data_IF_015636111229
#
_entry.id   IF_015636111229
#
_cell.length_a   1.000
_cell.length_b   1.000
_cell.length_c   1.000
_cell.angle_alpha   90.00
_cell.angle_beta   90.00
_cell.angle_gamma   90.00
#
_symmetry.space_group_name_H-M   'P 1'
#
loop_
_entity.id
_entity.type
_entity.pdbx_description
1 polymer ?
#
# COMPACT_ATOMS: atom_id res chain seq x y z
N UNK A 1 -4.04 9.25 3.86
CA UNK A 1 -4.51 10.33 4.79
C UNK A 1 -4.65 9.74 6.45
N UNK A 2 -4.85 10.92 7.25
CA UNK A 2 -5.19 10.06 8.50
C UNK A 2 -6.83 9.59 8.33
N UNK A 3 -6.83 8.37 9.21
CA UNK A 3 -8.67 8.25 9.13
C UNK A 3 -9.34 8.78 10.06
N UNK A 4 -10.28 9.28 9.49
CA UNK A 4 -11.80 10.14 10.66
C UNK A 4 -12.50 8.84 11.34
N UNK A 5 -12.08 8.65 12.49
CA UNK A 5 -12.95 7.93 13.52
C UNK A 5 -14.50 8.21 13.46
N UNK A 6 -15.27 7.06 13.00
CA UNK A 6 -16.62 7.37 13.23
C UNK A 6 -16.76 6.90 14.45
N UNK A 7 -15.94 5.89 15.21
CA UNK A 7 -16.14 5.54 16.39
C UNK A 7 -15.93 5.94 17.71
N UNK A 8 -15.82 5.89 19.19
CA UNK A 8 -15.17 6.75 20.26
C UNK A 8 -15.65 7.98 20.63
N UNK A 9 -17.16 8.99 20.17
CA UNK A 9 -17.22 10.02 20.12
C UNK A 9 -16.74 11.05 19.00
N UNK A 10 -15.61 10.63 18.51
CA UNK A 10 -15.04 11.16 17.37
C UNK A 10 -16.04 12.40 16.94
N UNK A 11 -15.92 14.04 16.67
CA UNK A 11 -16.91 14.65 15.85
C UNK A 11 -17.88 14.98 16.59
N UNK A 12 -18.67 13.97 17.84
CA UNK A 12 -19.76 14.53 18.39
C UNK A 12 -19.23 15.31 19.69
N UNK A 13 -17.85 15.09 20.38
CA UNK A 13 -17.51 15.61 21.67
C UNK A 13 -16.26 16.21 21.79
N UNK A 14 -15.51 18.12 21.50
CA UNK A 14 -14.67 18.07 21.17
C UNK A 14 -13.55 17.92 22.26
N UNK A 15 -14.04 17.01 22.75
CA UNK A 15 -12.31 16.64 24.31
C UNK A 15 -12.28 15.49 23.14
N UNK A 16 -12.35 14.71 22.52
CA UNK A 16 -11.96 14.10 21.57
C UNK A 16 -11.17 14.26 20.57
N UNK A 17 -9.95 14.10 20.37
CA UNK A 17 -9.05 14.22 19.19
C UNK A 17 -8.25 12.99 18.69
N UNK A 18 -7.50 13.52 17.32
CA UNK A 18 -6.89 12.25 17.12
C UNK A 18 -5.48 12.81 17.37
N UNK A 19 -4.55 11.55 17.13
CA UNK A 19 -2.93 11.56 17.29
C UNK A 19 -2.17 13.13 17.00
N UNK A 20 -3.25 13.37 15.39
CA UNK A 20 -2.62 14.32 14.79
C UNK A 20 -3.08 15.83 14.81
N UNK A 21 -4.46 15.59 15.81
CA UNK A 21 -4.99 17.23 16.25
C UNK A 21 -4.24 17.35 17.42
N UNK A 22 -4.18 16.14 18.59
CA UNK A 22 -3.30 16.60 19.41
C UNK A 22 -1.84 17.18 19.15
N UNK A 23 -1.05 16.70 18.11
CA UNK A 23 0.30 17.41 17.89
C UNK A 23 0.09 18.91 17.57
N UNK A 24 -0.85 18.62 16.96
CA UNK A 24 -1.33 20.48 16.50
C UNK A 24 -1.14 21.24 17.66
N UNK A 25 -1.86 21.12 18.57
CA UNK A 25 -2.04 21.65 20.11
C UNK A 25 -0.99 21.45 20.69
N UNK A 26 0.01 20.50 20.78
CA UNK A 26 1.48 20.16 21.16
C UNK A 26 2.41 21.55 20.98
N UNK A 27 1.83 21.60 19.36
CA UNK A 27 3.01 22.46 19.10
C UNK A 27 2.58 23.76 19.14
N UNK A 28 1.22 24.18 18.89
CA UNK A 28 0.98 25.54 18.42
C UNK A 28 0.22 26.19 19.49
N UNK A 29 -0.73 25.54 20.71
CA UNK A 29 -1.24 25.68 21.77
C UNK A 29 -0.68 24.62 23.24
N UNK A 30 0.58 25.32 23.36
CA UNK A 30 0.67 23.69 24.28
C UNK A 30 0.19 24.60 25.72
N UNK A 31 -0.28 26.01 25.87
CA UNK A 31 -1.34 26.49 27.12
C UNK A 31 -2.60 25.76 27.67
N UNK A 32 -2.95 25.28 26.12
CA UNK A 32 -4.03 23.68 26.44
C UNK A 32 -4.08 22.97 27.12
N UNK A 33 -2.89 22.37 26.45
CA UNK A 33 -2.06 20.77 27.42
C UNK A 33 -1.82 21.02 28.84
N UNK A 34 -1.27 22.17 28.85
CA UNK A 34 -0.57 22.42 30.25
C UNK A 34 -2.15 22.44 31.62
N UNK A 35 -3.30 22.50 31.46
CA UNK A 35 -3.83 22.57 32.21
C UNK A 35 -4.98 21.33 31.89
N UNK A 36 -4.80 20.15 31.23
CA UNK A 36 -5.44 18.91 31.08
C UNK A 36 -5.02 18.27 32.80
N UNK A 37 -5.88 17.41 33.28
CA UNK A 37 -5.53 16.74 34.32
C UNK A 37 -5.12 15.41 33.69
N UNK A 38 -5.69 14.43 32.84
CA UNK A 38 -5.92 13.53 32.54
C UNK A 38 -6.11 13.13 30.90
N UNK A 39 -5.00 12.86 30.29
CA UNK A 39 -5.39 12.38 28.77
C UNK A 39 -5.16 10.67 29.20
N UNK A 40 -6.47 10.20 28.03
CA UNK A 40 -6.22 8.69 27.56
C UNK A 40 -5.95 8.94 26.37
N UNK A 41 -4.82 7.45 25.87
CA UNK A 41 -4.71 7.36 24.11
C UNK A 41 -5.40 6.02 24.08
N UNK A 42 -6.48 5.88 22.97
CA UNK A 42 -6.94 4.57 22.63
C UNK A 42 -5.88 4.23 21.08
N UNK A 43 -5.51 3.16 21.49
CA UNK A 43 -4.57 2.71 19.85
C UNK A 43 -5.32 1.55 18.97
N UNK A 44 -4.93 1.57 18.08
CA UNK A 44 -5.41 0.95 16.70
C UNK A 44 -6.73 1.33 16.75
N UNK A 45 -7.13 2.51 16.38
CA UNK A 45 -8.18 2.66 16.00
C UNK A 45 -7.91 2.87 14.46
N UNK A 46 -9.39 2.32 13.59
CA UNK A 46 -9.75 1.77 12.39
C UNK A 46 -8.33 1.07 11.94
N UNK A 47 -7.42 0.24 12.53
CA UNK A 47 -6.57 -0.44 12.28
C UNK A 47 -6.34 -1.85 13.17
N UNK A 48 -6.09 -2.86 12.66
CA UNK A 48 -6.24 -3.93 12.83
C UNK A 48 -7.79 -5.09 13.27
N UNK A 49 -8.53 -4.52 12.42
CA UNK A 49 -10.19 -4.67 12.05
C UNK A 49 -9.92 -5.49 11.59
N UNK A 50 -11.29 -6.72 11.53
CA UNK A 50 -11.82 -6.99 10.27
C UNK A 50 -11.39 -6.88 8.52
N UNK A 51 -12.31 -5.34 8.27
CA UNK A 51 -12.08 -4.75 7.80
C UNK A 51 -10.74 -4.20 7.05
N UNK A 52 -9.72 -4.07 8.10
CA UNK A 52 -8.58 -3.54 7.86
C UNK A 52 -7.45 -4.24 8.69
N UNK A 53 -7.17 -5.39 8.22
CA UNK A 53 -5.89 -5.81 8.82
C UNK A 53 -4.68 -5.63 9.83
N UNK A 54 -4.46 -4.72 8.51
CA UNK A 54 -3.43 -4.20 8.25
C UNK A 54 -2.45 -3.48 9.78
N UNK A 55 -1.46 -3.33 10.17
CA UNK A 55 -1.39 -2.22 11.25
C UNK A 55 -0.84 -0.85 10.65
N UNK A 56 -1.06 0.68 11.02
CA UNK A 56 -0.95 1.70 10.55
C UNK A 56 0.67 1.85 10.73
N UNK A 57 1.87 0.86 11.76
CA UNK A 57 3.16 1.40 12.44
C UNK A 57 3.35 2.32 12.64
N UNK A 58 3.05 3.44 13.02
CA UNK A 58 3.59 4.79 13.16
C UNK A 58 2.07 5.29 14.70
N UNK A 59 1.23 4.70 14.90
CA UNK A 59 0.46 4.96 16.00
C UNK A 59 1.03 5.20 16.91
N UNK A 60 1.51 3.73 17.47
CA UNK A 60 2.36 3.35 18.65
C UNK A 60 3.81 4.45 19.06
N UNK A 61 4.56 4.18 18.24
CA UNK A 61 5.25 5.65 18.25
C UNK A 61 4.88 7.28 18.29
N UNK A 62 4.03 7.38 17.78
CA UNK A 62 3.87 8.88 17.72
C UNK A 62 3.12 8.93 19.46
N UNK A 63 1.90 7.79 19.25
CA UNK A 63 1.78 8.01 21.14
C UNK A 63 2.50 8.21 22.01
N UNK A 64 3.21 7.74 21.99
CA UNK A 64 4.76 7.77 22.99
C UNK A 64 4.82 9.05 22.79
N UNK A 65 5.39 9.97 21.71
CA UNK A 65 6.29 10.91 21.67
C UNK A 65 5.38 12.20 21.86
N UNK A 66 4.26 12.49 21.50
CA UNK A 66 3.00 12.71 22.74
C UNK A 66 2.70 12.61 23.76
N UNK A 67 2.65 11.78 24.43
CA UNK A 67 2.98 11.49 25.64
C UNK A 67 3.92 11.78 26.36
N UNK A 68 5.10 11.96 25.97
CA UNK A 68 6.17 12.36 26.41
C UNK A 68 6.25 13.73 26.39
N UNK A 69 5.51 14.58 25.73
CA UNK A 69 5.42 15.77 25.14
C UNK A 69 4.55 16.96 26.45
N UNK A 70 3.89 15.87 26.59
CA UNK A 70 2.72 16.21 27.63
C UNK A 70 3.32 16.62 29.03
N UNK A 71 4.44 15.39 29.44
CA UNK A 71 4.60 15.05 30.21
C UNK A 71 6.25 16.39 30.42
N UNK A 72 6.68 16.66 29.54
CA UNK A 72 7.73 18.02 29.54
C UNK A 72 6.73 19.52 29.31
N UNK A 73 5.33 19.36 28.78
CA UNK A 73 4.72 20.81 29.20
C UNK A 73 4.25 21.17 31.06
N UNK A 74 2.96 19.54 31.46
CA UNK A 74 2.85 19.96 32.41
C UNK A 74 3.26 17.97 33.14
N UNK A 75 4.45 18.10 33.97
CA UNK A 75 4.68 16.72 34.36
C UNK A 75 3.69 16.17 35.36
N UNK A 76 2.51 16.63 35.83
CA UNK A 76 1.62 16.18 36.71
C UNK A 76 0.41 15.62 35.41
N UNK A 77 0.37 15.82 34.92
CA UNK A 77 -0.21 15.54 33.74
C UNK A 77 -0.67 13.80 34.12
N UNK A 78 -1.67 12.82 34.17
CA UNK A 78 -1.96 11.86 33.85
C UNK A 78 -2.15 11.05 32.83
N UNK A 79 -1.29 10.48 32.08
CA UNK A 79 -1.00 9.83 30.61
C UNK A 79 -1.20 8.40 30.57
N UNK A 80 -2.49 7.76 30.13
CA UNK A 80 -2.86 6.38 30.23
C UNK A 80 -2.88 6.28 28.66
N UNK A 81 -2.11 5.12 28.37
CA UNK A 81 -2.23 4.99 27.15
C UNK A 81 -2.85 3.00 26.94
N UNK A 82 -4.11 3.22 26.32
CA UNK A 82 -4.71 1.91 26.25
C UNK A 82 -4.44 1.07 24.68
N UNK A 83 -3.94 -0.17 24.98
CA UNK A 83 -2.92 -0.77 23.56
C UNK A 83 -3.49 -2.09 23.74
N UNK A 84 -3.33 -2.83 22.65
CA UNK A 84 -2.79 -4.75 22.68
C UNK A 84 -1.53 -4.63 22.89
N UNK A 85 -0.82 -4.46 21.30
CA UNK A 85 0.94 -4.08 21.37
C UNK A 85 1.43 -3.11 21.01
N UNK A 86 2.75 -2.92 21.96
CA UNK A 86 3.42 -1.65 21.57
C UNK A 86 3.84 -1.85 20.56
N UNK A 87 4.02 -1.24 19.68
CA UNK A 87 4.82 -1.85 18.43
C UNK A 87 5.96 -0.16 18.21
N UNK A 88 6.94 -0.10 19.45
CA UNK A 88 8.19 0.43 19.34
C UNK A 88 9.14 0.04 18.80
N UNK A 89 9.40 -0.37 17.65
CA UNK A 89 10.10 -1.20 17.09
C UNK A 89 11.66 -0.24 16.64
N UNK A 90 12.75 -1.36 17.40
CA UNK A 90 14.12 -0.35 16.97
C UNK A 90 14.27 0.47 18.13
N UNK A 91 15.08 1.47 17.75
CA UNK A 91 15.47 2.35 18.64
C UNK A 91 14.38 3.14 19.03
N UNK A 92 12.54 3.31 18.80
CA UNK A 92 12.03 3.40 19.45
C UNK A 92 11.61 3.21 20.55
N UNK A 93 12.08 1.71 21.28
CA UNK A 93 11.90 1.10 22.58
C UNK A 93 12.41 1.66 23.40
N UNK A 94 13.67 2.65 22.96
CA UNK A 94 14.48 3.41 24.22
C UNK A 94 13.39 4.56 24.64
N UNK A 95 12.46 5.23 23.73
CA UNK A 95 11.66 6.03 24.14
C UNK A 95 10.16 5.17 24.89
N UNK A 96 9.89 4.41 24.60
CA UNK A 96 8.79 3.42 25.07
C UNK A 96 8.87 3.28 26.43
N UNK A 97 11.02 2.81 27.08
CA UNK A 97 11.28 3.11 28.14
C UNK A 97 11.15 3.98 29.37
N UNK A 98 11.39 4.76 28.31
CA UNK A 98 11.75 6.49 28.71
C UNK A 98 10.12 7.05 29.22
N UNK A 99 9.20 7.00 28.52
CA UNK A 99 8.04 7.17 28.70
C UNK A 99 7.66 6.27 30.03
N UNK A 100 7.54 4.98 30.32
CA UNK A 100 7.36 4.35 30.75
C UNK A 100 7.86 4.93 32.78
N UNK A 101 9.11 5.52 32.54
CA UNK A 101 10.07 5.97 33.60
C UNK A 101 9.48 7.31 33.65
N UNK A 102 8.85 8.22 33.00
CA UNK A 102 8.28 9.29 33.10
C UNK A 102 6.89 9.13 33.63
N UNK A 103 6.36 8.16 34.10
CA UNK A 103 5.21 7.37 34.73
C UNK A 103 3.85 7.37 34.00
N UNK A 104 3.94 7.09 32.75
CA UNK A 104 3.06 7.07 32.12
C UNK A 104 2.50 5.68 32.46
N UNK A 105 1.61 5.61 31.74
CA UNK A 105 0.69 4.35 32.18
C UNK A 105 0.05 3.62 31.07
N UNK A 106 0.85 2.23 30.45
CA UNK A 106 0.33 1.22 29.63
C UNK A 106 -0.98 0.27 30.12
N UNK A 107 -1.68 0.19 29.65
CA UNK A 107 -3.13 -0.62 30.13
C UNK A 107 -3.56 -1.67 28.68
N UNK A 108 -3.35 -2.58 28.90
CA UNK A 108 -3.41 -3.85 27.82
C UNK A 108 -4.82 -3.87 27.79
N UNK A 109 -5.55 -4.34 26.49
CA UNK A 109 -6.64 -4.73 26.21
C UNK A 109 -6.85 -5.87 25.22
N UNK A 110 -7.42 -6.67 25.04
CA UNK A 110 -7.57 -8.01 23.85
C UNK A 110 -8.71 -7.36 22.97
N UNK A 111 -8.38 -7.42 21.77
CA UNK A 111 -9.15 -7.26 20.80
C UNK A 111 -10.74 -7.53 21.00
N UNK A 112 -11.02 -8.59 21.46
CA UNK A 112 -12.30 -9.27 22.07
C UNK A 112 -13.15 -8.04 23.49
N UNK A 113 -12.37 -7.77 23.24
CA UNK A 113 -12.95 -6.38 25.02
C UNK A 113 -12.02 -5.54 24.69
N UNK A 114 -12.60 -4.33 23.47
CA UNK A 114 -11.76 -3.03 23.29
C UNK A 114 -12.27 -2.19 24.33
N UNK A 115 -11.78 -0.99 24.35
CA UNK A 115 -12.76 0.51 25.55
C UNK A 115 -13.54 0.32 24.89
N UNK A 116 -14.55 1.18 26.20
CA UNK A 116 -15.81 1.70 25.93
C UNK A 116 -15.90 2.76 26.11
N UNK A 117 -16.26 3.99 25.52
CA UNK A 117 -16.22 5.17 25.37
C UNK A 117 -17.85 5.76 25.38
N UNK A 118 -18.11 6.42 26.77
CA UNK A 118 -19.40 6.69 26.76
C UNK A 118 -19.58 8.23 27.35
N UNK A 119 -20.28 9.57 26.86
CA UNK A 119 -20.54 10.51 27.29
C UNK A 119 -22.25 10.62 28.26
N UNK A 120 -21.83 10.47 29.48
CA UNK A 120 -23.13 10.29 30.35
C UNK A 120 -22.79 11.81 31.44
N UNK A 121 -23.71 12.62 31.65
CA UNK A 121 -23.99 13.91 32.32
C UNK A 121 -22.62 14.97 31.96
N UNK A 122 -22.32 15.17 30.60
CA UNK A 122 -21.14 16.08 30.08
C UNK A 122 -19.58 15.36 30.47
N UNK A 123 -19.62 14.39 30.99
CA UNK A 123 -18.54 13.71 31.26
C UNK A 123 -17.69 12.17 30.68
N UNK A 124 -16.93 12.58 29.98
CA UNK A 124 -16.54 11.29 28.77
C UNK A 124 -15.49 10.34 30.12
N UNK A 125 -16.10 9.23 29.33
CA UNK A 125 -15.94 7.83 30.98
C UNK A 125 -15.30 7.17 29.58
N UNK A 126 -14.14 6.70 29.51
CA UNK A 126 -13.29 5.55 29.01
C UNK A 126 -13.81 4.36 29.71
N UNK A 127 -14.45 2.90 29.77
CA UNK A 127 -14.32 1.96 30.31
C UNK A 127 -12.83 0.63 29.64
N UNK A 128 -12.36 0.53 30.47
CA UNK A 128 -11.36 -0.32 29.87
C UNK A 128 -11.52 -2.21 31.07
N UNK A 129 -11.31 -3.22 29.98
CA UNK A 129 -11.34 -4.08 30.86
C UNK A 129 -9.35 -4.45 30.65
N UNK A 130 -9.26 -4.49 32.24
CA UNK A 130 -7.83 -4.30 32.75
C UNK A 130 -7.32 -6.07 32.88
N UNK A 131 -6.28 -6.46 31.88
CA UNK A 131 -5.70 -7.63 31.96
C UNK A 131 -5.45 -8.73 32.86
N UNK A 132 -4.35 -8.25 33.85
CA UNK A 132 -3.89 -8.40 34.85
C UNK A 132 -5.21 -8.46 36.54
N UNK A 133 -5.45 -7.37 36.60
CA UNK A 133 -6.77 -7.22 37.36
C UNK A 133 -7.63 -7.74 37.06
N UNK A 134 -8.09 -8.82 35.92
CA UNK A 134 -9.24 -8.96 35.66
C UNK A 134 -10.57 -7.90 35.94
N UNK A 135 -10.10 -6.88 35.74
CA UNK A 135 -11.37 -5.83 36.41
C UNK A 135 -11.51 -4.84 35.58
N UNK A 136 -12.85 -3.94 35.50
CA UNK A 136 -13.43 -2.99 34.52
C UNK A 136 -12.82 -1.89 35.36
N UNK A 137 -11.76 -0.98 35.05
CA UNK A 137 -11.15 0.25 35.09
C UNK A 137 -12.17 1.43 34.46
N UNK A 138 -12.33 2.74 34.95
CA UNK A 138 -13.45 3.65 34.43
C UNK A 138 -12.42 4.97 34.45
N UNK A 139 -11.85 5.50 33.09
CA UNK A 139 -10.97 7.03 33.10
C UNK A 139 -12.13 7.72 32.88
N UNK A 140 -11.92 9.01 33.55
CA UNK A 140 -12.78 10.23 33.60
C UNK A 140 -11.45 11.19 32.91
N UNK A 141 -10.96 11.19 31.39
CA UNK A 141 -10.17 11.91 30.71
C UNK A 141 -10.76 13.39 30.31
N UNK A 142 -10.13 14.34 30.63
CA UNK A 142 -9.96 16.03 29.83
C UNK A 142 -9.97 15.45 28.57
N UNK A 143 -9.41 14.63 28.16
CA UNK A 143 -8.74 14.84 27.01
C UNK A 143 -8.60 13.53 26.33
N UNK A 144 -9.53 12.80 25.18
CA UNK A 144 -9.48 11.61 25.01
C UNK A 144 -8.66 11.41 23.48
N UNK A 145 -8.14 10.42 23.41
CA UNK A 145 -6.76 10.87 22.27
C UNK A 145 -7.04 9.28 20.72
N UNK A 146 -7.72 9.37 19.66
CA UNK A 146 -7.45 8.82 19.71
C UNK A 146 -6.24 8.45 18.53
N UNK A 147 -5.81 7.12 17.92
CA UNK A 147 -4.28 7.04 17.23
C UNK A 147 -4.75 6.52 15.81
N UNK A 148 -5.88 6.88 15.41
CA UNK A 148 -6.35 7.01 14.19
C UNK A 148 -5.38 6.29 12.84
N UNK A 149 -5.71 5.48 11.95
CA UNK A 149 -4.95 4.53 11.17
C UNK A 149 -4.89 5.58 9.91
N UNK A 150 -3.87 5.17 9.38
CA UNK A 150 -3.32 5.77 7.90
C UNK A 150 -4.44 5.27 6.51
N UNK A 151 -4.81 5.64 5.59
CA UNK A 151 -5.78 4.99 4.79
C UNK A 151 -5.27 5.52 3.43
N UNK A 152 -5.04 4.59 2.23
CA UNK A 152 -5.10 5.36 1.15
C UNK A 152 -6.38 6.69 0.91
N UNK A 153 -6.19 7.74 0.18
CA UNK A 153 -6.87 9.00 -0.10
C UNK A 153 -7.93 8.08 -0.98
N UNK A 154 -8.95 9.22 -1.02
CA UNK A 154 -9.89 8.59 -2.04
C UNK A 154 -10.28 8.51 -3.61
N UNK A 155 -8.85 9.39 -3.88
CA UNK A 155 -8.56 9.82 -5.33
C UNK A 155 -7.55 8.97 -5.60
N UNK A 156 -6.95 7.74 -4.68
CA UNK A 156 -5.94 7.14 -5.02
C UNK A 156 -6.62 5.90 -6.14
N UNK A 157 -7.74 5.46 -5.65
CA UNK A 157 -8.53 4.26 -6.90
C UNK A 157 -8.18 4.86 -8.45
N UNK A 158 -9.00 6.04 -8.27
CA UNK A 158 -8.82 6.73 -9.84
C UNK A 158 -7.39 6.90 -10.40
N UNK A 159 -6.76 7.68 -9.71
CA UNK A 159 -5.42 7.75 -10.28
C UNK A 159 -4.54 6.46 -10.51
N UNK A 160 -4.73 5.49 -9.58
CA UNK A 160 -4.20 3.84 -10.05
C UNK A 160 -4.92 3.28 -11.48
N UNK A 161 -6.38 3.94 -11.91
CA UNK A 161 -7.13 3.31 -12.78
C UNK A 161 -6.57 4.36 -14.07
N UNK A 162 -6.20 5.24 -13.83
CA UNK A 162 -5.97 5.94 -14.89
C UNK A 162 -4.26 5.37 -15.55
N UNK A 163 -3.27 5.66 -14.64
CA UNK A 163 -1.68 5.06 -14.39
C UNK A 163 -1.62 3.45 -15.14
N UNK A 164 -2.73 2.45 -14.81
CA UNK A 164 -2.49 1.70 -14.77
C UNK A 164 -1.62 0.91 -13.80
N UNK A 165 -1.48 1.31 -12.68
CA UNK A 165 -1.30 1.25 -11.23
C UNK A 165 -1.66 0.06 -10.31
N UNK A 166 -1.08 -1.36 -10.06
CA UNK A 166 -1.78 -2.15 -9.18
C UNK A 166 -1.67 -1.73 -8.31
N UNK A 167 -3.07 -1.93 -7.46
CA UNK A 167 -3.18 -1.66 -5.42
C UNK A 167 -3.34 -3.31 -5.08
N UNK A 168 -2.86 -3.28 -3.67
CA UNK A 168 -3.33 -4.59 -2.97
C UNK A 168 -4.45 -4.37 -2.15
N UNK A 169 -4.68 -5.51 -1.24
CA UNK A 169 -6.49 -5.68 -0.88
C UNK A 169 -6.25 -4.50 -0.23
N UNK A 170 -5.69 -4.00 0.84
CA UNK A 170 -6.10 -2.87 1.75
C UNK A 170 -6.19 -1.68 0.94
N UNK A 171 -5.89 -1.02 -0.64
CA UNK A 171 -5.77 -0.24 -1.23
C UNK A 171 -4.48 0.34 -1.57
N UNK A 172 -3.45 0.20 -1.08
CA UNK A 172 -2.23 0.77 -1.33
C UNK A 172 -1.97 0.48 -2.87
N UNK A 173 -0.67 0.93 -3.40
CA UNK A 173 0.54 0.50 -3.88
C UNK A 173 0.78 -0.65 -4.02
N UNK A 174 0.63 -1.41 -5.25
CA UNK A 174 1.64 -3.02 -5.12
C UNK A 174 2.86 -2.85 -5.66
N UNK A 175 3.95 -3.01 -5.28
CA UNK A 175 4.85 -3.01 -5.34
C UNK A 175 5.67 -4.76 -6.93
N UNK A 176 5.88 -4.19 -7.47
CA UNK A 176 6.34 -5.35 -8.53
C UNK A 176 6.87 -6.82 -7.75
N UNK A 177 7.80 -6.56 -6.61
CA UNK A 177 8.02 -6.98 -5.45
C UNK A 177 8.47 -7.63 -4.53
N UNK A 178 8.01 -7.36 -3.30
CA UNK A 178 8.36 -6.83 -1.98
C UNK A 178 9.82 -7.43 -1.40
N UNK A 179 10.62 -7.81 -2.48
CA UNK A 179 12.53 -7.78 -1.87
C UNK A 179 12.88 -7.37 -3.11
N UNK A 180 13.25 -7.81 -3.73
CA UNK A 180 14.19 -7.99 -5.54
C UNK A 180 13.65 -6.30 -6.03
N UNK A 181 12.55 -5.99 -6.06
CA UNK A 181 11.96 -4.25 -6.63
C UNK A 181 10.71 -3.77 -5.83
N UNK A 182 11.15 -3.58 -4.53
CA UNK A 182 9.90 -3.01 -3.34
C UNK A 182 9.86 -1.48 -3.53
N UNK A 183 10.41 -1.13 -4.98
CA UNK A 183 9.98 0.59 -5.24
C UNK A 183 9.75 1.14 -6.59
N UNK A 184 9.83 -0.70 -7.47
CA UNK A 184 9.05 -0.86 -8.79
C UNK A 184 7.90 -1.19 -8.59
N UNK A 185 7.24 -0.03 -9.83
CA UNK A 185 6.01 -1.34 -10.50
C UNK A 185 6.34 -2.27 -11.51
N UNK A 186 5.64 -3.11 -11.77
CA UNK A 186 5.77 -4.07 -12.51
C UNK A 186 5.48 -3.55 -14.30
N UNK A 187 4.50 -2.70 -14.18
CA UNK A 187 5.19 -1.28 -15.48
C UNK A 187 6.08 -0.43 -15.43
N UNK A 188 6.83 -0.89 -16.63
CA UNK A 188 8.11 -0.26 -16.57
C UNK A 188 8.08 1.14 -16.57
N UNK A 189 9.11 2.31 -15.54
CA UNK A 189 9.50 3.72 -16.00
C UNK A 189 8.41 4.18 -14.65
N UNK A 190 7.63 3.53 -13.83
CA UNK A 190 6.96 4.10 -12.52
C UNK A 190 7.46 3.13 -11.37
N UNK A 191 7.85 4.65 -10.32
CA UNK A 191 8.27 3.99 -9.03
C UNK A 191 7.66 4.39 -7.88
N UNK A 192 7.80 3.58 -6.77
CA UNK A 192 6.60 4.20 -5.82
C UNK A 192 7.49 4.59 -4.19
N UNK A 193 6.93 5.51 -3.85
CA UNK A 193 7.81 5.95 -2.24
C UNK A 193 6.81 6.02 -1.23
N UNK A 194 7.07 6.13 0.14
CA UNK A 194 6.01 7.18 0.92
C UNK A 194 5.02 5.87 1.37
N UNK A 195 3.87 6.87 1.80
CA UNK A 195 2.92 6.23 1.96
C UNK A 195 1.73 5.68 0.86
N UNK A 196 2.27 5.71 -0.07
CA UNK A 196 1.35 5.43 -1.40
C UNK A 196 1.75 3.96 -1.16
N UNK A 197 2.84 3.68 -0.53
CA UNK A 197 3.15 1.50 -0.49
C UNK A 197 2.71 1.09 0.76
N UNK A 198 1.43 2.48 1.43
CA UNK A 198 1.05 1.64 2.57
C UNK A 198 1.71 2.47 3.82
N UNK A 199 1.42 2.24 4.88
CA UNK A 199 1.99 2.74 6.37
C UNK A 199 3.57 2.34 6.93
N UNK A 200 3.92 3.71 6.88
CA UNK A 200 5.63 3.59 7.40
C UNK A 200 5.79 5.12 7.95
N UNK A 201 7.02 4.81 8.65
CA UNK A 201 7.88 6.17 9.13
C UNK A 201 8.14 6.97 8.15
N UNK A 202 8.12 8.10 8.79
CA UNK A 202 9.11 9.51 8.19
C UNK A 202 10.63 9.19 7.57
N UNK A 203 11.18 8.06 8.45
CA UNK A 203 12.33 7.73 7.81
C UNK A 203 12.38 6.99 6.82
N UNK A 204 11.26 5.96 6.88
CA UNK A 204 11.39 4.78 5.57
C UNK A 204 10.94 5.88 4.55
N UNK A 205 10.19 6.65 4.91
CA UNK A 205 9.15 7.12 3.59
C UNK A 205 10.42 7.81 2.72
N UNK A 206 11.31 8.40 3.47
CA UNK A 206 12.63 9.12 2.98
C UNK A 206 13.68 8.11 2.49
N UNK A 207 13.91 6.83 2.95
CA UNK A 207 14.76 6.10 2.41
C UNK A 207 13.83 5.47 1.19
N UNK A 208 12.99 5.30 0.95
CA UNK A 208 12.31 4.92 -0.08
C UNK A 208 12.15 6.09 -1.21
N UNK A 209 12.14 7.41 -0.75
CA UNK A 209 12.22 8.44 -2.02
C UNK A 209 13.57 8.60 -2.80
N UNK A 210 14.76 8.87 -1.69
CA UNK A 210 15.90 8.38 -2.04
C UNK A 210 16.16 7.41 -3.04
N UNK A 211 15.41 6.16 -2.65
CA UNK A 211 15.59 4.95 -3.43
C UNK A 211 14.78 4.81 -5.00
N UNK A 212 13.81 5.36 -4.86
CA UNK A 212 12.56 5.45 -5.55
C UNK A 212 13.27 6.48 -6.82
N UNK A 213 13.87 7.94 -6.87
CA UNK A 213 14.56 9.07 -6.97
C UNK A 213 15.92 8.17 -8.12
N UNK A 214 16.86 7.52 -7.21
CA UNK A 214 17.60 6.64 -7.47
C UNK A 214 17.24 5.38 -8.87
N UNK A 215 16.05 4.16 -9.02
CA UNK A 215 15.88 4.05 -9.89
C UNK A 215 15.52 4.55 -10.85
N UNK A 216 14.64 5.96 -10.84
CA UNK A 216 14.35 6.54 -11.64
C UNK A 216 15.92 7.17 -12.35
N UNK A 217 16.37 7.28 -11.80
CA UNK A 217 17.87 8.16 -12.29
C UNK A 217 18.73 7.21 -13.26
N UNK A 218 18.50 5.50 -12.79
CA UNK A 218 18.85 4.53 -13.54
C UNK A 218 18.68 4.22 -14.71
N UNK A 219 17.33 4.63 -15.26
CA UNK A 219 16.18 4.88 -16.88
C UNK A 219 16.68 6.01 -16.84
N UNK A 220 17.11 7.10 -16.64
CA UNK A 220 17.24 8.49 -17.06
C UNK A 220 18.23 8.69 -17.56
N UNK A 221 19.73 8.21 -17.10
CA UNK A 221 20.90 8.29 -17.31
C UNK A 221 21.49 7.16 -18.55
N UNK A 222 20.36 6.32 -18.91
CA UNK A 222 20.65 5.66 -20.30
C UNK A 222 20.49 6.25 -21.76
N UNK A 223 21.36 6.48 -22.65
CA UNK A 223 21.35 7.19 -24.32
C UNK A 223 19.82 6.48 -24.78
N UNK A 224 19.82 4.80 -24.29
CA UNK A 224 18.58 3.97 -24.89
C UNK A 224 18.21 3.20 -24.58
N UNK A 225 17.23 2.76 -24.22
CA UNK A 225 16.56 2.07 -23.55
C UNK A 225 16.00 0.69 -24.30
N UNK A 226 16.34 -0.48 -24.15
CA UNK A 226 15.52 -1.76 -24.33
C UNK A 226 14.47 -2.01 -24.23
N UNK A 227 13.50 -1.81 -25.67
CA UNK A 227 11.73 -2.19 -25.25
C UNK A 227 11.73 -4.02 -25.59
N UNK A 228 10.94 -4.48 -24.76
CA UNK A 228 10.63 -6.05 -25.12
C UNK A 228 10.28 -6.71 -26.15
N UNK A 229 10.67 -7.55 -26.42
CA UNK A 229 10.89 -8.02 -27.74
C UNK A 229 9.84 -9.09 -28.63
N UNK A 230 8.76 -9.17 -27.31
CA UNK A 230 7.57 -9.39 -28.09
C UNK A 230 6.47 -8.72 -28.47
N UNK A 231 7.14 -8.01 -29.70
CA UNK A 231 6.31 -6.86 -30.96
C UNK A 231 5.78 -7.69 -32.11
N UNK A 232 4.08 -7.37 -31.97
CA UNK A 232 3.92 -7.80 -33.23
C UNK A 232 4.49 -6.82 -34.25
N UNK A 233 4.63 -7.60 -35.16
CA UNK A 233 4.93 -7.79 -36.73
C UNK A 233 3.82 -7.55 -37.72
N UNK A 234 3.52 -7.00 -39.09
CA UNK A 234 2.95 -7.39 -39.88
C UNK A 234 3.70 -7.60 -41.03
N UNK A 235 3.14 -8.87 -41.86
CA UNK A 235 3.39 -8.99 -43.16
C UNK A 235 2.98 -7.81 -44.17
N UNK A 236 3.68 -7.16 -44.90
CA UNK A 236 2.70 -6.49 -45.68
C UNK A 236 2.89 -6.57 -47.17
N UNK A 237 3.50 -7.64 -47.70
CA UNK A 237 2.92 -8.08 -49.16
C UNK A 237 2.32 -8.32 -49.48
N UNK A 238 1.75 -9.31 -48.42
CA UNK A 238 -0.17 -9.94 -48.25
C UNK A 238 -0.84 -9.18 -47.51
N UNK A 239 -0.41 -8.00 -47.12
CA UNK A 239 -1.71 -7.13 -46.25
C UNK A 239 -2.65 -6.08 -47.23
N UNK A 240 -3.49 -6.20 -46.89
CA UNK A 240 -4.11 -5.32 -47.71
C UNK A 240 -5.25 -4.38 -47.40
N UNK A 241 -4.49 -3.87 -45.84
CA UNK A 241 -4.92 -2.56 -45.11
C UNK A 241 -6.44 -2.44 -44.48
N UNK A 242 -6.86 -3.32 -44.62
CA UNK A 242 -8.29 -3.37 -44.08
C UNK A 242 -8.61 -2.27 -42.99
N UNK A 243 -7.52 -2.15 -42.16
CA UNK A 243 -7.44 -1.26 -41.08
C UNK A 243 -8.00 -2.08 -39.47
N UNK A 244 -8.25 -3.09 -39.49
CA UNK A 244 -9.26 -3.43 -38.08
C UNK A 244 -7.98 -3.65 -37.40
N UNK A 245 -6.78 -3.75 -37.37
CA UNK A 245 -5.43 -3.95 -36.70
C UNK A 245 -5.48 -2.30 -36.04
N UNK A 246 -5.85 -1.59 -36.92
CA UNK A 246 -5.80 -0.03 -36.13
C UNK A 246 -7.00 0.54 -34.92
N UNK A 247 -7.94 -0.04 -35.43
CA UNK A 247 -8.96 0.12 -34.69
C UNK A 247 -9.40 -0.71 -33.55
N UNK A 248 -8.41 -2.05 -34.09
CA UNK A 248 -8.14 -2.98 -32.54
C UNK A 248 -7.72 -2.48 -31.49
N UNK A 249 -6.11 -2.00 -31.70
CA UNK A 249 -5.11 -1.55 -30.60
C UNK A 249 -5.82 -0.21 -29.63
N UNK A 250 -5.32 -0.84 -28.10
CA UNK A 250 -5.95 -0.04 -27.29
C UNK A 250 -4.75 0.86 -26.92
N UNK A 251 -3.86 0.91 -27.95
CA UNK A 251 -2.60 1.64 -27.48
C UNK A 251 -2.31 2.75 -28.59
N UNK A 252 -3.21 2.44 -29.92
CA UNK A 252 -3.43 3.24 -31.34
C UNK A 252 -1.52 2.97 -32.13
N UNK A 253 -0.85 2.21 -31.68
CA UNK A 253 0.32 1.68 -32.19
C UNK A 253 0.11 1.10 -33.76
N UNK A 254 -0.78 0.04 -34.63
CA UNK A 254 -1.01 -0.04 -35.76
C UNK A 254 -1.23 1.32 -36.50
N UNK A 255 -0.64 2.07 -37.70
CA UNK A 255 -0.90 2.52 -38.55
C UNK A 255 -0.55 2.79 -39.78
N UNK A 256 -1.28 3.25 -40.75
CA UNK A 256 -0.61 3.41 -42.25
C UNK A 256 0.45 4.26 -42.17
N UNK A 257 1.44 4.07 -43.03
CA UNK A 257 2.53 4.97 -43.45
C UNK A 257 2.27 5.50 -44.70
N UNK A 258 3.43 6.27 -45.03
CA UNK A 258 3.66 7.36 -46.19
C UNK A 258 3.37 6.55 -47.19
N UNK A 259 3.82 5.09 -47.00
CA UNK A 259 3.96 3.80 -48.72
C UNK A 259 2.12 3.36 -48.34
N UNK A 260 1.45 3.89 -47.85
CA UNK A 260 -0.18 3.36 -47.50
C UNK A 260 0.04 1.68 -46.71
N UNK A 261 0.89 1.46 -46.60
CA UNK A 261 1.46 0.02 -45.50
C UNK A 261 0.81 0.12 -44.25
N UNK A 262 0.35 -0.79 -43.61
CA UNK A 262 0.34 -0.92 -41.97
C UNK A 262 1.59 -1.16 -41.27
N UNK A 263 2.38 -0.19 -40.58
CA UNK A 263 3.51 -0.41 -40.25
C UNK A 263 2.59 -0.45 -38.34
N UNK A 264 3.42 -1.24 -37.35
CA UNK A 264 3.57 -1.29 -36.34
C UNK A 264 4.71 -1.00 -35.69
N UNK A 265 4.74 0.42 -34.88
CA UNK A 265 6.01 0.78 -34.73
C UNK A 265 6.40 -0.26 -33.08
N UNK A 266 7.59 -1.04 -33.33
CA UNK A 266 8.33 -2.09 -32.10
C UNK A 266 8.39 -1.25 -30.66
N UNK A 267 8.76 0.46 -30.96
CA UNK A 267 8.74 0.67 -29.22
C UNK A 267 7.45 1.29 -28.86
N UNK A 268 6.45 1.39 -29.58
CA UNK A 268 5.20 1.53 -28.85
C UNK A 268 4.55 0.73 -28.58
N UNK A 269 4.89 -0.64 -29.24
CA UNK A 269 3.83 -1.63 -28.93
C UNK A 269 4.11 -2.08 -27.89
N UNK A 270 3.31 -2.87 -27.07
CA UNK A 270 3.08 -3.41 -25.54
C UNK A 270 2.82 -5.16 -26.02
N UNK A 271 2.85 -5.41 -27.05
CA UNK A 271 2.82 -7.12 -27.13
C UNK A 271 1.89 -8.13 -26.89
N UNK A 272 0.45 -7.22 -26.42
CA UNK A 272 -1.15 -7.90 -26.10
C UNK A 272 -1.47 -8.52 -27.27
N UNK A 273 -1.01 -8.69 -28.18
CA UNK A 273 -1.48 -10.09 -29.41
C UNK A 273 -2.95 -9.32 -29.98
N UNK A 274 -3.88 -8.40 -29.52
CA UNK A 274 -5.22 -8.09 -30.10
C UNK A 274 -5.05 -7.94 -31.47
N UNK A 275 -3.85 -7.44 -31.69
CA UNK A 275 -4.16 -6.95 -33.35
C UNK A 275 -3.57 -8.43 -34.55
N UNK A 276 -2.83 -9.36 -33.71
CA UNK A 276 -3.01 -10.61 -34.70
C UNK A 276 -4.17 -11.75 -34.13
N UNK A 277 -4.55 -11.63 -33.15
CA UNK A 277 -6.03 -12.75 -33.25
C UNK A 277 -6.72 -11.68 -34.41
N UNK A 278 -7.30 -10.32 -34.01
CA UNK A 278 -8.11 -9.72 -34.91
C UNK A 278 -7.85 -9.49 -36.76
N UNK A 279 -7.06 -10.07 -36.62
CA UNK A 279 -6.33 -9.89 -38.44
C UNK A 279 -7.04 -10.94 -38.82
N UNK A 280 -8.10 -10.68 -40.19
CA UNK A 280 -8.85 -11.61 -40.47
C UNK A 280 -7.69 -12.59 -41.58
N UNK A 281 -6.54 -12.33 -42.20
CA UNK A 281 -5.85 -12.70 -43.16
C UNK A 281 -4.60 -13.48 -42.31
N UNK A 282 -4.70 -13.33 -41.12
CA UNK A 282 -3.49 -14.09 -40.18
C UNK A 282 -2.19 -13.32 -40.41
N UNK A 283 -2.13 -12.25 -40.69
CA UNK A 283 -0.99 -11.81 -41.34
C UNK A 283 0.08 -11.02 -40.20
N UNK A 284 -0.69 -10.79 -39.37
CA UNK A 284 0.03 -10.18 -38.30
C UNK A 284 0.62 -11.12 -37.22
N UNK A 285 2.09 -10.93 -36.21
CA UNK A 285 2.70 -12.68 -36.19
C UNK A 285 3.16 -11.52 -34.69
N UNK A 286 2.92 -11.86 -33.25
CA UNK A 286 3.41 -11.21 -32.19
C UNK A 286 4.62 -12.75 -31.98
N UNK A 287 6.37 -11.60 -31.95
CA UNK A 287 7.34 -12.11 -31.46
C UNK A 287 7.44 -13.03 -30.29
N UNK A 288 8.27 -14.26 -30.44
CA UNK A 288 8.12 -15.10 -29.43
C UNK A 288 6.50 -15.46 -28.63
N UNK A 289 5.28 -15.26 -29.08
CA UNK A 289 4.14 -16.02 -29.35
C UNK A 289 3.60 -15.70 -30.88
N UNK A 290 4.39 -16.34 -31.68
CA UNK A 290 3.78 -16.27 -32.81
C UNK A 290 3.09 -17.92 -33.11
N UNK A 291 1.75 -18.12 -34.48
CA UNK A 291 1.08 -18.70 -34.55
C UNK A 291 1.72 -20.08 -34.55
N UNK A 292 2.61 -20.34 -34.79
CA UNK A 292 3.62 -21.98 -35.19
C UNK A 292 4.12 -21.96 -33.52
N UNK A 293 4.53 -21.28 -32.94
CA UNK A 293 4.79 -21.35 -31.26
C UNK A 293 4.16 -21.99 -31.03
N UNK A 294 2.90 -20.93 -30.71
CA UNK A 294 1.69 -21.32 -29.84
C UNK A 294 0.99 -23.17 -30.08
N UNK A 295 1.02 -23.00 -31.33
CA UNK A 295 -0.04 -24.39 -32.04
C UNK A 295 1.44 -25.44 -31.36
N UNK A 296 2.36 -25.79 -31.77
CA UNK A 296 3.75 -26.06 -30.96
C UNK A 296 3.65 -26.54 -29.39
N UNK A 297 2.74 -25.33 -28.36
CA UNK A 297 2.71 -25.09 -26.87
C UNK A 297 1.52 -26.53 -26.98
N UNK A 298 0.73 -25.94 -27.92
CA UNK A 298 -0.48 -26.43 -27.57
C UNK A 298 -0.57 -28.16 -28.56
N UNK A 299 0.18 -28.68 -28.89
CA UNK A 299 0.38 -30.50 -29.81
C UNK A 299 0.73 -30.81 -28.58
N UNK A 300 2.36 -29.98 -28.15
CA UNK A 300 3.07 -31.03 -27.31
C UNK A 300 1.84 -31.24 -26.08
N UNK A 301 1.13 -30.40 -25.62
CA UNK A 301 0.14 -31.00 -24.49
C UNK A 301 -0.32 -32.14 -25.14
N UNK A 302 -1.03 -32.25 -25.62
CA UNK A 302 -1.90 -33.43 -26.16
C UNK A 302 -0.83 -34.72 -26.73
N UNK A 303 -0.21 -34.32 -27.58
CA UNK A 303 1.08 -35.53 -27.79
C UNK A 303 1.28 -36.50 -26.53
N UNK A 304 1.56 -35.72 -25.48
CA UNK A 304 2.31 -36.26 -24.39
C UNK A 304 1.44 -36.87 -23.51
N UNK A 305 0.04 -37.23 -24.05
CA UNK A 305 -1.79 -37.65 -23.32
C UNK A 305 -1.98 -38.89 -24.36
N UNK A 306 -1.18 -38.99 -25.61
CA UNK A 306 -1.52 -40.28 -26.25
C UNK A 306 -0.45 -41.35 -26.03
N UNK A 307 0.14 -41.16 -25.24
CA UNK A 307 1.59 -42.44 -25.59
C UNK A 307 1.69 -42.71 -23.79
N UNK A 308 0.75 -43.70 -23.31
CA UNK A 308 1.33 -44.70 -22.32
C UNK A 308 1.58 -45.54 -22.65
N UNK A 309 3.22 -45.12 -23.38
CA UNK A 309 3.89 -46.46 -23.76
C UNK A 309 5.06 -46.07 -22.92
N UNK A 310 5.54 -46.87 -21.99
CA UNK A 310 6.73 -47.26 -21.02
C UNK A 310 8.30 -46.50 -21.50
N UNK A 311 8.52 -45.74 -20.33
CA UNK A 311 9.69 -45.11 -19.58
C UNK A 311 10.55 -46.25 -19.99
N UNK A 312 10.72 -45.99 -20.59
CA UNK A 312 12.25 -47.09 -21.07
C UNK A 312 12.97 -47.19 -22.63
N UNK A 313 13.21 -45.64 -22.64
CA UNK A 313 14.72 -45.39 -23.77
C UNK A 313 15.05 -44.28 -23.78
N UNK A 314 14.99 -42.73 -23.40
CA UNK A 314 14.98 -41.75 -23.29
C UNK A 314 16.52 -41.40 -23.02
N UNK A 315 17.06 -42.12 -21.81
CA UNK A 315 18.04 -41.45 -21.55
C UNK A 315 19.50 -42.10 -22.40
N UNK A 316 20.30 -41.87 -23.42
CA UNK A 316 21.79 -42.89 -23.71
C UNK A 316 22.47 -42.85 -22.45
N UNK A 317 22.22 -43.94 -21.90
CA UNK A 317 23.75 -43.84 -21.08
C UNK A 317 25.31 -43.23 -21.49
N UNK A 318 25.81 -42.65 -21.37
CA UNK A 318 27.26 -42.04 -21.51
C UNK A 318 27.35 -40.76 -21.00
#
# INVERSE_FOLDING_TARGET
SEYIPEEYAYGSDPRVQTQLELHQWLSQEPEKVSQVKQVVMIQCVGSREEAHPYCSRVCCSTAVANALKIKEINPQTEVIVLYRDMRTYGQKELFYKKAREAGIRFVRFEPEAKPEVTVEEGKLKVRVLDQNLKTGIIFQPDCLVLSAAVRPTPETKSFASLLKLPLDADGFFLEAHIKLRPLDFANAGMFLCGLGHGPKSLEESISQAKGAAARAATVLAQEQISVGGQVAVVDQERCIVCMTCVRTCPFGVPQVNEEGMIEINPAACQGCGNCASACPRKLIQVQNQRDDQIMAKETALFEWGGTARSWGSVFPAA
#
